data_IF_939343573474
#
_entry.id   IF_939343573474
#
_cell.length_a   1.000
_cell.length_b   1.000
_cell.length_c   1.000
_cell.angle_alpha   90.00
_cell.angle_beta   90.00
_cell.angle_gamma   90.00
#
_symmetry.space_group_name_H-M   'P 1'
#
loop_
_entity.id
_entity.type
_entity.pdbx_description
1 polymer ?
#
# COMPACT_ATOMS: atom_id res chain seq x y z
N UNK A 1 -3.16 8.86 47.99
CA UNK A 1 -3.87 9.48 47.06
C UNK A 1 -3.07 10.07 46.07
N UNK A 2 -2.23 9.53 45.16
CA UNK A 2 -1.53 9.90 44.74
C UNK A 2 -1.80 11.01 43.35
N UNK A 3 -0.99 11.94 43.39
CA UNK A 3 -1.43 13.00 42.79
C UNK A 3 -0.82 13.31 41.73
N UNK A 4 -1.65 11.89 40.20
CA UNK A 4 -1.24 11.75 38.87
C UNK A 4 -0.87 13.31 38.31
N UNK A 5 0.26 13.80 37.91
CA UNK A 5 0.84 14.76 37.63
C UNK A 5 0.33 15.41 36.49
N UNK A 6 -0.52 16.07 35.79
CA UNK A 6 -1.03 16.64 34.48
C UNK A 6 -0.28 16.17 33.16
N UNK A 7 1.18 16.02 33.76
CA UNK A 7 1.84 15.27 32.62
C UNK A 7 1.55 14.29 31.82
N UNK A 8 1.76 13.20 32.95
CA UNK A 8 0.68 11.73 32.48
C UNK A 8 -0.27 11.71 31.69
N UNK A 9 -1.30 12.56 32.18
CA UNK A 9 -2.34 12.81 31.05
C UNK A 9 -2.47 12.88 30.15
N UNK A 10 -1.49 14.19 29.95
CA UNK A 10 -1.16 14.66 28.43
C UNK A 10 -0.22 14.20 27.69
N UNK A 11 0.35 12.37 27.92
CA UNK A 11 1.91 11.62 27.34
C UNK A 11 0.63 10.83 26.83
N UNK A 12 -0.59 9.77 27.76
CA UNK A 12 -1.37 8.46 27.13
C UNK A 12 -2.02 8.97 26.24
N UNK A 13 -2.85 10.02 25.98
CA UNK A 13 -3.43 10.90 25.12
C UNK A 13 -2.58 11.03 23.85
N UNK A 14 -1.52 11.16 23.76
CA UNK A 14 -0.18 11.34 22.01
C UNK A 14 0.09 9.71 22.09
N UNK A 15 -0.13 9.29 22.86
CA UNK A 15 0.19 7.92 22.71
C UNK A 15 -0.70 7.22 21.90
N UNK A 16 -1.39 7.05 22.33
CA UNK A 16 -2.99 6.55 21.68
C UNK A 16 -3.00 7.09 20.77
N UNK A 17 -3.04 8.71 20.98
CA UNK A 17 -3.29 9.44 19.13
C UNK A 17 -2.73 8.74 18.08
N UNK A 18 -1.44 8.54 18.28
CA UNK A 18 0.50 8.01 17.81
C UNK A 18 -0.05 6.83 17.02
N UNK A 19 -1.10 5.72 18.30
CA UNK A 19 -1.28 4.24 17.46
C UNK A 19 -2.42 4.32 16.82
N UNK A 20 -3.26 5.27 17.04
CA UNK A 20 -4.23 5.45 15.77
C UNK A 20 -3.75 5.58 14.61
N UNK A 21 -3.00 6.67 14.45
CA UNK A 21 -2.56 6.95 13.18
C UNK A 21 -1.94 6.10 12.30
N UNK A 22 -0.96 5.28 13.23
CA UNK A 22 0.32 4.02 12.36
C UNK A 22 -0.74 2.98 12.35
N UNK A 23 -2.19 3.27 13.24
CA UNK A 23 -3.32 1.96 12.78
C UNK A 23 -3.85 2.54 11.67
N UNK A 24 -4.53 3.89 11.57
CA UNK A 24 -4.63 4.27 10.33
C UNK A 24 -4.28 3.89 8.84
N UNK A 25 -2.74 4.17 8.73
CA UNK A 25 -1.52 4.70 7.84
C UNK A 25 -1.75 3.11 7.37
N UNK A 26 -1.99 1.93 7.82
CA UNK A 26 -1.74 0.55 7.53
C UNK A 26 -3.38 0.15 7.40
N UNK A 27 -3.83 0.74 7.18
CA UNK A 27 -5.18 0.56 6.75
C UNK A 27 -5.28 0.63 5.47
N UNK A 28 -4.74 2.21 5.20
CA UNK A 28 -4.72 2.81 3.86
C UNK A 28 -3.71 1.79 3.43
N UNK A 29 -2.68 1.82 3.92
CA UNK A 29 -1.59 0.62 2.85
C UNK A 29 -2.61 -0.69 2.55
N UNK A 30 -3.07 -1.19 3.26
CA UNK A 30 -3.81 -2.53 3.08
C UNK A 30 -4.56 -2.77 1.79
N UNK A 31 -5.81 -1.05 2.22
CA UNK A 31 -6.37 -0.99 1.26
C UNK A 31 -5.94 -0.58 -0.09
N UNK A 32 -4.96 -0.31 -0.56
CA UNK A 32 -4.28 0.24 -1.81
C UNK A 32 -3.62 -1.01 -2.10
N UNK A 33 -2.85 -1.63 -1.49
CA UNK A 33 -2.19 -3.18 -1.80
C UNK A 33 -3.23 -4.00 -2.29
N UNK A 34 -4.58 -4.34 -1.87
CA UNK A 34 -5.74 -5.20 -1.81
C UNK A 34 -5.92 -4.32 -3.36
N UNK A 35 -5.97 -3.30 -3.47
CA UNK A 35 -6.60 -2.42 -5.03
C UNK A 35 -5.52 -2.72 -6.08
N UNK A 36 -4.48 -3.15 -5.97
CA UNK A 36 -3.37 -3.49 -7.05
C UNK A 36 -4.15 -4.64 -7.75
N UNK A 37 -4.87 -5.28 -6.26
CA UNK A 37 -4.80 -6.73 -7.56
C UNK A 37 -6.34 -6.52 -8.68
N UNK A 38 -6.52 -4.85 -9.05
CA UNK A 38 -7.11 -5.10 -10.17
C UNK A 38 -6.56 -4.06 -11.69
N UNK A 39 -6.49 -5.18 -12.78
CA UNK A 39 -5.66 -4.83 -13.71
C UNK A 39 -6.10 -3.18 -14.09
N UNK A 40 -7.39 -3.14 -14.34
CA UNK A 40 -7.78 -1.96 -14.37
C UNK A 40 -7.10 -0.64 -13.32
N UNK A 41 -7.16 -0.90 -12.19
CA UNK A 41 -6.86 0.13 -11.16
C UNK A 41 -5.13 0.48 -11.46
N UNK A 42 -4.39 -0.20 -12.13
CA UNK A 42 -3.32 0.03 -12.32
C UNK A 42 -3.12 0.66 -13.82
N UNK A 43 -3.58 -0.04 -14.64
CA UNK A 43 -3.75 0.60 -16.21
C UNK A 43 -4.39 2.40 -15.86
N UNK A 44 -5.43 2.47 -15.12
CA UNK A 44 -5.52 3.97 -14.53
C UNK A 44 -4.25 4.95 -13.78
N UNK A 45 -3.60 3.95 -13.00
CA UNK A 45 -2.29 4.45 -12.26
C UNK A 45 -1.32 4.85 -13.33
N UNK A 46 -1.14 3.94 -14.08
CA UNK A 46 0.13 4.35 -15.08
C UNK A 46 -0.48 5.10 -15.70
N UNK A 47 -1.81 5.61 -16.31
CA UNK A 47 -1.88 6.67 -17.39
C UNK A 47 -2.11 8.10 -16.88
N UNK A 48 -2.24 7.79 -15.42
CA UNK A 48 -1.86 9.12 -14.54
C UNK A 48 -0.29 9.54 -14.42
N UNK A 49 0.60 8.75 -14.66
CA UNK A 49 2.12 8.48 -14.67
C UNK A 49 2.50 8.33 -13.50
N UNK A 50 2.18 8.06 -12.18
CA UNK A 50 2.28 7.28 -10.92
C UNK A 50 3.62 6.73 -11.45
N UNK A 51 3.48 5.83 -11.91
CA UNK A 51 4.92 4.76 -12.44
C UNK A 51 6.23 5.59 -12.92
N UNK A 52 6.01 7.19 -13.35
CA UNK A 52 7.28 7.57 -13.21
C UNK A 52 7.84 8.66 -12.55
N UNK A 53 6.87 8.80 -11.22
CA UNK A 53 7.51 9.45 -10.00
C UNK A 53 8.02 8.17 -9.24
N UNK A 54 9.29 9.18 -8.83
CA UNK A 54 10.55 8.15 -7.99
C UNK A 54 9.82 8.01 -6.38
N UNK A 55 9.39 8.84 -6.12
CA UNK A 55 8.76 8.68 -4.58
C UNK A 55 7.70 7.64 -4.70
N UNK A 56 6.62 7.41 -6.02
CA UNK A 56 5.67 6.64 -5.68
C UNK A 56 6.34 5.07 -5.53
N UNK A 57 7.39 5.10 -6.23
CA UNK A 57 8.01 3.96 -7.03
C UNK A 57 8.78 2.89 -5.72
N UNK A 58 9.34 4.19 -4.95
CA UNK A 58 9.60 3.80 -3.62
C UNK A 58 8.65 3.18 -2.48
N UNK A 59 7.74 4.32 -2.82
CA UNK A 59 6.19 3.76 -1.78
C UNK A 59 5.51 2.06 -2.65
N UNK A 60 6.06 1.54 -3.15
CA UNK A 60 5.66 0.57 -3.81
C UNK A 60 6.45 -0.34 -3.48
N UNK A 61 7.77 -0.24 -3.51
CA UNK A 61 9.15 -0.99 -3.15
C UNK A 61 8.49 -1.21 -1.30
N UNK A 62 8.50 0.18 -0.87
CA UNK A 62 7.91 -0.36 0.70
C UNK A 62 6.76 -1.24 1.25
N UNK A 63 5.70 -0.94 0.53
CA UNK A 63 4.59 -1.77 0.06
C UNK A 63 5.38 -3.42 0.58
N UNK A 64 6.29 -3.71 -0.11
CA UNK A 64 6.62 -5.56 -0.19
C UNK A 64 6.45 -5.91 0.95
N UNK A 65 6.74 -5.20 2.41
CA UNK A 65 6.66 -6.35 3.49
C UNK A 65 5.33 -6.56 3.93
N UNK A 66 4.54 -6.09 2.75
CA UNK A 66 3.27 -6.82 3.42
C UNK A 66 3.38 -8.55 2.68
N UNK A 67 4.12 -8.56 2.39
CA UNK A 67 4.61 -9.95 1.68
C UNK A 67 5.35 -11.58 3.14
N UNK A 68 5.66 -10.11 3.80
CA UNK A 68 6.44 -11.32 5.16
C UNK A 68 4.90 -11.90 5.94
N UNK A 69 5.19 -13.15 6.24
CA UNK A 69 4.05 -13.98 7.07
C UNK A 69 3.57 -13.20 8.31
N UNK A 70 4.04 -12.41 8.67
CA UNK A 70 2.85 -11.33 9.83
C UNK A 70 2.06 -10.69 8.96
N UNK A 71 2.19 -10.31 7.85
CA UNK A 71 1.26 -9.29 7.13
C UNK A 71 0.17 -10.13 6.20
N UNK A 72 0.81 -10.66 5.47
CA UNK A 72 0.06 -11.56 4.61
C UNK A 72 -1.19 -12.31 4.81
N UNK A 73 -1.92 -12.58 5.95
CA UNK A 73 -2.99 -13.27 6.61
C UNK A 73 -4.01 -11.99 6.10
N UNK A 74 -3.71 -10.51 6.35
CA UNK A 74 -4.52 -9.65 6.15
C UNK A 74 -4.66 -9.50 4.55
N UNK A 75 -4.01 -9.90 3.46
CA UNK A 75 -4.78 -9.23 2.07
C UNK A 75 -5.43 -10.32 1.86
N UNK A 76 -6.55 -9.51 1.01
CA UNK A 76 -7.67 -10.18 0.63
C UNK A 76 -7.31 -10.78 -0.39
N UNK A 77 -6.47 -10.15 -1.44
CA UNK A 77 -6.59 -10.78 -2.77
C UNK A 77 -5.27 -10.95 -2.78
N UNK A 78 -4.90 -12.88 -3.22
CA UNK A 78 -3.45 -13.10 -3.49
C UNK A 78 -2.36 -11.74 -4.80
N UNK A 79 -3.04 -12.30 -5.35
CA UNK A 79 -3.28 -11.75 -6.69
C UNK A 79 -2.54 -10.18 -6.75
N UNK A 80 -2.81 -9.55 -5.86
CA UNK A 80 -2.03 -8.02 -5.05
C UNK A 80 -0.57 -8.43 -5.16
N UNK A 81 -0.63 -9.32 -4.36
CA UNK A 81 1.24 -9.74 -3.98
C UNK A 81 1.88 -9.82 -5.39
N UNK A 82 1.30 -10.64 -5.86
CA UNK A 82 1.87 -11.07 -7.50
C UNK A 82 1.82 -9.47 -8.37
N UNK A 83 1.03 -9.24 -8.30
CA UNK A 83 1.24 -7.56 -9.10
C UNK A 83 2.04 -6.58 -8.22
N UNK A 84 2.35 -6.71 -7.44
CA UNK A 84 3.00 -5.87 -6.22
C UNK A 84 4.94 -6.15 -6.98
N UNK A 85 5.02 -7.34 -6.84
CA UNK A 85 6.43 -7.96 -6.94
C UNK A 85 6.77 -7.18 -8.88
N UNK A 86 5.83 -7.53 -9.43
CA UNK A 86 5.77 -7.42 -10.94
C UNK A 86 5.88 -5.53 -11.69
N UNK A 87 5.65 -5.20 -10.57
CA UNK A 87 5.49 -3.46 -10.72
C UNK A 87 7.08 -3.13 -10.51
N UNK A 88 7.85 -3.81 -9.54
CA UNK A 88 9.11 -3.33 -9.79
C UNK A 88 9.85 -3.33 -11.31
N UNK A 89 9.59 -4.08 -12.06
CA UNK A 89 9.52 -3.98 -13.88
C UNK A 89 9.20 -3.21 -14.36
N UNK A 90 10.37 -1.98 -14.60
CA UNK A 90 10.05 -0.86 -15.44
C UNK A 90 9.48 -1.45 -16.86
N UNK A 91 9.69 -2.45 -17.63
CA UNK A 91 9.06 -3.00 -18.40
C UNK A 91 7.55 -3.15 -18.37
N UNK A 92 7.23 -4.21 -17.05
CA UNK A 92 5.63 -4.23 -16.85
C UNK A 92 4.65 -2.77 -16.62
N UNK A 93 5.82 -1.46 -15.68
CA UNK A 93 5.07 -0.58 -15.60
C UNK A 93 4.72 0.24 -17.52
N UNK A 94 5.40 0.24 -18.25
CA UNK A 94 5.61 0.90 -19.00
C UNK A 94 4.45 -0.27 -20.17
N UNK A 95 3.97 -1.14 -20.05
CA UNK A 95 2.80 -2.24 -20.46
C UNK A 95 1.81 -1.75 -19.91
N UNK A 96 1.42 -1.54 -18.79
CA UNK A 96 0.14 -1.31 -18.35
C UNK A 96 0.05 -0.38 -19.15
N UNK A 97 0.01 0.74 -19.65
CA UNK A 97 -0.45 2.32 -20.39
C UNK A 97 -1.41 1.24 -21.74
N UNK A 98 -0.67 -0.49 -22.27
CA UNK A 98 -1.61 -0.21 -22.83
C UNK A 98 -2.72 -1.19 -22.94
N UNK A 99 -3.69 -0.61 -23.33
CA UNK A 99 -5.09 -1.04 -23.21
C UNK A 99 -5.35 -3.06 -23.55
N UNK A 100 -4.51 -3.34 -24.54
CA UNK A 100 -4.60 -4.62 -25.33
C UNK A 100 -3.98 -5.81 -23.97
N UNK A 101 -3.03 -5.06 -23.28
CA UNK A 101 -2.16 -5.75 -22.60
C UNK A 101 -3.42 -6.05 -21.46
N UNK A 102 -3.38 -5.24 -21.22
CA UNK A 102 -4.67 -4.62 -19.48
C UNK A 102 -5.99 -6.10 -20.16
N UNK A 103 -6.42 -6.30 -21.32
CA UNK A 103 -7.27 -7.00 -21.45
C UNK A 103 -6.86 -8.50 -21.48
N UNK A 104 -5.38 -8.76 -22.04
CA UNK A 104 -4.95 -10.03 -21.75
C UNK A 104 -4.98 -10.14 -19.94
N UNK A 105 -4.24 -9.18 -19.57
CA UNK A 105 -4.32 -9.20 -17.55
C UNK A 105 -5.59 -9.99 -16.82
N UNK A 106 -6.97 -9.23 -17.47
CA UNK A 106 -8.14 -9.37 -16.88
C UNK A 106 -9.03 -10.40 -17.44
N UNK A 107 -8.07 -10.88 -18.46
CA UNK A 107 -8.90 -12.27 -19.16
C UNK A 107 -8.64 -13.52 -18.17
#
# INVERSE_FOLDING_TARGET
MENITNEELDVETKEDEMEQEQYQRFLYELEFVNAIASPQYLHFLANKNYFEDKAFLNFVEYLQYFKKSEYIQFIRFPEALHYLELLQSKVFRDELKNVDFINILSA
#
